data_IF_145300702430
#
_entry.id   IF_145300702430
#
_cell.length_a   1.000
_cell.length_b   1.000
_cell.length_c   1.000
_cell.angle_alpha   90.00
_cell.angle_beta   90.00
_cell.angle_gamma   90.00
#
_symmetry.space_group_name_H-M   'P 1'
#
loop_
_entity.id
_entity.type
_entity.pdbx_description
1 polymer ?
#
# COMPACT_ATOMS: atom_id res chain seq x y z
N UNK A 1 8.83 -7.27 -61.06
CA UNK A 1 7.17 -7.07 -60.00
C UNK A 1 7.77 -7.93 -58.70
N UNK A 2 8.67 -8.88 -58.36
CA UNK A 2 9.26 -9.81 -57.77
C UNK A 2 9.62 -9.09 -55.98
N UNK A 3 10.54 -7.72 -56.56
CA UNK A 3 11.73 -7.33 -55.50
C UNK A 3 10.69 -6.30 -54.87
N UNK A 4 9.72 -5.39 -55.51
CA UNK A 4 9.22 -4.32 -54.90
C UNK A 4 7.91 -4.80 -53.44
N UNK A 5 7.76 -6.48 -53.29
CA UNK A 5 7.15 -7.07 -52.40
C UNK A 5 8.01 -7.31 -51.47
N UNK A 6 9.19 -7.36 -51.71
CA UNK A 6 10.13 -8.07 -50.98
C UNK A 6 10.98 -6.50 -49.96
N UNK A 7 11.23 -5.68 -50.73
CA UNK A 7 11.70 -4.33 -49.77
C UNK A 7 10.65 -3.66 -49.72
N UNK A 8 9.26 -3.84 -49.05
CA UNK A 8 8.17 -3.36 -48.46
C UNK A 8 7.80 -4.06 -47.31
N UNK A 9 7.77 -5.37 -47.45
CA UNK A 9 7.70 -6.19 -46.27
C UNK A 9 9.27 -6.14 -45.09
N UNK A 10 10.07 -5.74 -45.67
CA UNK A 10 11.18 -5.74 -44.84
C UNK A 10 11.49 -4.27 -44.42
N UNK A 11 10.79 -2.97 -45.47
CA UNK A 11 10.77 -1.76 -44.61
C UNK A 11 9.80 -1.95 -43.41
N UNK A 12 8.83 -2.96 -43.38
CA UNK A 12 7.76 -3.08 -42.49
C UNK A 12 8.27 -4.07 -41.37
N UNK A 13 9.68 -4.81 -41.66
CA UNK A 13 9.71 -5.38 -40.33
C UNK A 13 10.64 -4.76 -39.83
N UNK A 14 11.64 -3.96 -40.37
CA UNK A 14 12.33 -2.78 -39.67
C UNK A 14 11.93 -1.47 -38.59
N UNK A 15 10.67 -1.54 -39.40
CA UNK A 15 9.61 -0.44 -38.71
C UNK A 15 9.39 -1.07 -36.96
N UNK A 16 8.90 -2.22 -37.67
CA UNK A 16 8.32 -3.00 -36.52
C UNK A 16 9.33 -3.33 -35.48
N UNK A 17 10.94 -3.54 -35.64
CA UNK A 17 11.86 -3.78 -34.76
C UNK A 17 12.11 -2.54 -34.17
N UNK A 18 11.91 -1.30 -34.89
CA UNK A 18 12.17 -0.12 -34.22
C UNK A 18 11.05 0.59 -33.27
N UNK A 19 10.10 -0.52 -33.30
CA UNK A 19 8.98 0.01 -32.51
C UNK A 19 8.90 -0.31 -31.53
N UNK A 20 9.56 -1.51 -31.38
CA UNK A 20 9.52 -2.53 -30.65
C UNK A 20 10.80 -2.36 -29.83
N UNK A 21 11.69 -2.01 -30.50
CA UNK A 21 12.96 -1.19 -29.82
C UNK A 21 12.65 -0.01 -29.10
N UNK A 22 12.07 0.72 -29.30
CA UNK A 22 11.74 1.81 -28.58
C UNK A 22 10.28 1.70 -27.48
N UNK A 23 10.56 0.52 -26.92
CA UNK A 23 9.44 0.85 -25.49
C UNK A 23 9.69 1.64 -24.36
N UNK A 24 8.64 2.58 -24.28
CA UNK A 24 8.47 3.21 -23.81
C UNK A 24 8.85 2.92 -22.38
N UNK A 25 9.95 3.65 -21.59
CA UNK A 25 9.88 2.89 -20.00
C UNK A 25 8.36 3.63 -19.35
N UNK A 26 8.08 2.34 -18.51
CA UNK A 26 6.89 2.39 -17.72
C UNK A 26 7.13 2.55 -16.35
N UNK A 27 8.36 2.55 -15.66
CA UNK A 27 8.43 2.41 -14.65
C UNK A 27 9.67 3.76 -14.60
N UNK A 28 9.78 3.89 -13.18
CA UNK A 28 10.87 5.41 -12.56
C UNK A 28 10.96 4.82 -11.46
N UNK A 29 12.27 4.71 -11.03
CA UNK A 29 13.15 5.18 -9.89
C UNK A 29 13.16 6.45 -9.16
N UNK A 30 12.25 6.85 -8.25
CA UNK A 30 12.12 7.81 -7.70
C UNK A 30 12.27 7.57 -6.29
N UNK A 31 12.90 9.12 -5.70
CA UNK A 31 12.84 9.31 -4.25
C UNK A 31 11.40 9.96 -3.83
N UNK A 32 11.12 10.18 -2.69
CA UNK A 32 9.96 10.67 -2.12
C UNK A 32 10.50 12.06 -1.52
N UNK A 33 9.67 12.78 -1.80
CA UNK A 33 10.00 14.02 -1.31
C UNK A 33 8.66 14.68 -0.78
N UNK A 34 7.63 14.55 -0.80
CA UNK A 34 6.37 14.85 -0.19
C UNK A 34 5.12 14.04 -0.12
N UNK A 35 4.45 13.87 0.80
CA UNK A 35 3.10 13.07 0.96
C UNK A 35 2.03 13.33 1.19
N UNK A 36 1.23 14.10 0.40
CA UNK A 36 -0.27 14.43 0.68
C UNK A 36 -1.39 13.10 1.33
N UNK A 37 -1.24 13.17 2.77
CA UNK A 37 -2.33 11.83 2.75
C UNK A 37 -3.51 11.94 2.98
N UNK A 38 -4.21 13.41 2.64
CA UNK A 38 -5.52 13.38 2.50
C UNK A 38 -5.98 13.48 0.87
N UNK A 39 -5.37 13.86 -0.21
CA UNK A 39 -5.81 13.75 -1.27
C UNK A 39 -5.09 12.23 -1.76
N UNK A 40 -4.60 11.72 -0.79
CA UNK A 40 -4.01 10.34 -1.45
C UNK A 40 -2.85 10.01 -2.55
N UNK A 41 -1.98 11.71 -2.56
CA UNK A 41 -0.74 12.27 -3.64
C UNK A 41 0.54 11.78 -3.14
N UNK A 42 1.40 11.68 -3.99
CA UNK A 42 2.62 12.27 -3.49
C UNK A 42 3.63 13.21 -4.72
N UNK A 43 4.45 13.55 -4.16
CA UNK A 43 5.86 14.35 -4.93
C UNK A 43 6.86 13.39 -5.13
N UNK A 44 7.59 12.99 -6.01
CA UNK A 44 8.81 11.91 -6.18
C UNK A 44 9.71 12.99 -7.05
N UNK A 45 11.29 12.49 -6.68
CA UNK A 45 12.17 12.95 -7.74
C UNK A 45 13.01 11.70 -8.06
N UNK A 46 12.67 11.48 -9.59
CA UNK A 46 13.44 10.60 -10.56
C UNK A 46 14.91 10.29 -9.80
N UNK A 47 15.46 9.17 -10.03
CA UNK A 47 16.73 8.89 -9.30
C UNK A 47 17.83 9.30 -10.65
N UNK A 48 17.36 8.89 -11.65
CA UNK A 48 18.40 9.04 -12.91
C UNK A 48 17.83 10.19 -13.56
N UNK A 49 16.94 10.75 -13.80
CA UNK A 49 16.63 12.02 -14.48
C UNK A 49 16.28 13.26 -14.11
N UNK A 50 16.59 13.62 -12.35
CA UNK A 50 16.33 13.80 -11.47
C UNK A 50 14.63 14.85 -12.16
N UNK A 51 13.43 13.85 -12.95
CA UNK A 51 12.71 14.30 -13.30
C UNK A 51 11.95 14.70 -12.11
N UNK A 52 11.04 15.57 -11.40
CA UNK A 52 9.90 15.56 -10.71
C UNK A 52 8.46 15.38 -11.22
N UNK A 53 7.82 14.25 -10.46
CA UNK A 53 6.68 13.75 -10.57
C UNK A 53 5.27 14.57 -9.50
N UNK A 54 4.62 15.00 -9.96
CA UNK A 54 3.42 15.30 -9.12
C UNK A 54 2.16 14.58 -8.82
N UNK A 55 1.34 14.48 -8.01
CA UNK A 55 0.16 13.96 -8.17
C UNK A 55 0.49 12.79 -8.17
N UNK A 56 1.22 11.99 -8.12
CA UNK A 56 1.86 10.49 -7.97
C UNK A 56 0.39 9.97 -6.91
N UNK A 57 0.08 9.19 -7.09
CA UNK A 57 -1.59 8.40 -6.72
C UNK A 57 -0.65 7.13 -5.81
N UNK A 58 -1.19 7.22 -4.35
CA UNK A 58 -0.52 6.11 -3.09
C UNK A 58 -1.84 5.06 -3.33
N UNK A 59 -1.89 5.06 -4.15
CA UNK A 59 -3.18 3.63 -4.33
C UNK A 59 -4.26 4.19 -5.35
N UNK A 60 -5.03 3.14 -5.39
CA UNK A 60 -6.10 2.90 -6.68
C UNK A 60 -7.06 2.82 -5.55
N UNK A 61 -7.51 3.42 -4.62
CA UNK A 61 -9.29 3.22 -4.03
C UNK A 61 -8.88 1.88 -2.57
N UNK A 62 -8.50 0.97 -2.72
CA UNK A 62 -9.13 -0.38 -1.81
C UNK A 62 -7.82 -0.03 -1.21
N UNK A 63 -6.53 0.37 -1.75
CA UNK A 63 -5.16 -0.10 -0.96
C UNK A 63 -4.60 1.02 -1.22
N UNK A 64 -3.71 1.57 0.00
CA UNK A 64 -2.66 2.94 -0.03
C UNK A 64 -1.79 2.50 0.62
N UNK A 65 -0.64 3.05 0.19
CA UNK A 65 0.58 3.51 1.15
C UNK A 65 1.37 4.55 0.98
N UNK A 66 1.10 5.34 2.46
CA UNK A 66 1.73 6.03 2.54
C UNK A 66 3.87 6.13 3.06
N UNK A 67 4.31 6.41 1.61
CA UNK A 67 5.20 5.81 1.68
C UNK A 67 5.92 7.24 3.05
N UNK A 68 7.40 6.83 3.16
CA UNK A 68 8.36 7.93 4.13
C UNK A 68 8.46 8.67 3.02
N UNK A 69 9.00 9.87 3.63
CA UNK A 69 9.72 10.88 3.03
C UNK A 69 11.05 10.73 2.97
N UNK A 70 11.90 10.53 1.85
CA UNK A 70 13.20 10.45 1.59
C UNK A 70 13.42 8.52 1.29
N UNK A 71 11.95 7.95 1.32
CA UNK A 71 12.54 6.98 0.70
C UNK A 71 12.70 6.63 -0.65
N UNK A 72 12.98 5.73 -1.18
CA UNK A 72 13.44 5.11 -2.59
C UNK A 72 12.22 4.28 -3.09
N UNK A 73 11.09 4.77 -4.21
CA UNK A 73 10.43 4.09 -4.61
C UNK A 73 10.50 3.64 -6.40
N UNK A 74 9.56 2.66 -6.63
CA UNK A 74 8.96 2.48 -7.52
C UNK A 74 7.75 3.14 -8.11
N UNK A 75 7.69 4.21 -9.57
CA UNK A 75 6.19 4.84 -9.74
C UNK A 75 6.40 3.84 -10.88
N UNK A 76 5.00 3.74 -11.55
CA UNK A 76 4.33 3.77 -12.88
C UNK A 76 4.12 4.57 -13.25
N UNK A 77 3.67 4.37 -14.82
CA UNK A 77 3.07 5.72 -15.57
C UNK A 77 2.02 4.75 -16.14
N UNK A 78 0.56 5.56 -16.06
CA UNK A 78 -0.59 4.85 -16.71
C UNK A 78 -0.60 5.54 -18.12
N UNK A 79 -0.66 4.67 -19.34
CA UNK A 79 -0.87 4.91 -20.49
C UNK A 79 0.20 5.53 -21.07
N UNK A 80 0.85 5.22 -20.51
CA UNK A 80 2.54 6.57 -20.79
C UNK A 80 2.57 7.63 -20.88
N UNK A 81 1.74 7.69 -19.64
CA UNK A 81 1.55 9.39 -19.51
C UNK A 81 2.36 9.70 -18.21
N UNK A 82 3.16 11.10 -18.47
CA UNK A 82 4.19 11.27 -17.18
C UNK A 82 3.27 12.32 -16.28
N UNK A 83 1.96 12.92 -17.05
CA UNK A 83 1.39 13.50 -15.84
C UNK A 83 -0.11 12.49 -15.08
N UNK A 84 0.00 11.09 -15.13
CA UNK A 84 -0.29 10.30 -14.92
C UNK A 84 0.21 9.19 -13.91
N UNK A 85 0.36 9.07 -13.17
CA UNK A 85 1.27 8.20 -12.16
C UNK A 85 0.67 7.81 -11.23
N UNK A 86 1.39 6.89 -10.97
CA UNK A 86 1.03 5.67 -9.32
C UNK A 86 2.48 5.12 -8.47
N UNK A 87 2.32 5.19 -7.33
CA UNK A 87 2.90 4.42 -6.60
C UNK A 87 2.84 2.69 -6.68
N UNK A 88 3.93 2.20 -7.27
CA UNK A 88 3.78 0.36 -7.55
C UNK A 88 4.70 0.30 -5.96
N UNK A 89 5.53 0.64 -5.39
CA UNK A 89 6.23 -0.05 -3.73
C UNK A 89 6.89 1.06 -3.64
N UNK A 90 7.46 1.14 -2.33
CA UNK A 90 8.58 2.05 -1.55
C UNK A 90 9.06 0.97 -0.79
N UNK A 91 10.14 1.88 -0.56
CA UNK A 91 11.23 0.53 0.40
C UNK A 91 11.01 0.56 1.89
N UNK A 92 10.21 2.18 2.65
CA UNK A 92 9.76 2.58 3.62
C UNK A 92 8.60 2.71 3.50
N UNK A 93 7.58 2.68 4.32
CA UNK A 93 6.39 3.46 4.30
C UNK A 93 5.95 3.69 6.11
N UNK A 94 5.01 4.52 6.35
CA UNK A 94 4.63 4.99 7.73
C UNK A 94 2.89 4.56 7.56
N UNK A 95 2.31 4.20 6.90
CA UNK A 95 1.72 3.67 7.22
C UNK A 95 0.84 2.95 5.72
N UNK A 96 0.11 1.14 6.05
CA UNK A 96 -0.63 0.65 5.14
C UNK A 96 -1.84 0.60 5.28
N UNK A 97 -2.65 1.14 4.39
CA UNK A 97 -4.40 1.08 4.62
C UNK A 97 -4.81 0.28 3.05
N UNK A 98 -5.74 -0.80 4.08
CA UNK A 98 -6.49 -1.70 2.99
C UNK A 98 -8.25 -1.30 3.37
N UNK A 99 -9.21 -1.04 2.39
CA UNK A 99 -10.33 -1.04 2.19
C UNK A 99 -10.98 -1.84 1.39
N UNK A 100 -12.08 -2.75 2.34
CA UNK A 100 -13.23 -3.70 1.56
C UNK A 100 -14.43 -3.56 1.89
N UNK A 101 -15.17 -3.08 1.28
CA UNK A 101 -16.67 -2.91 1.74
C UNK A 101 -16.79 -2.12 2.86
N UNK A 102 -16.81 -2.37 3.79
CA UNK A 102 -17.03 -1.63 4.90
C UNK A 102 -15.91 -2.75 6.39
N UNK A 103 -15.31 -3.26 5.57
CA UNK A 103 -13.76 -3.82 6.60
C UNK A 103 -12.68 -3.07 6.15
N UNK A 104 -11.96 -2.44 7.72
CA UNK A 104 -10.56 -2.05 7.16
C UNK A 104 -9.37 -2.62 7.89
N UNK A 105 -8.30 -2.64 7.20
CA UNK A 105 -7.10 -3.31 7.65
C UNK A 105 -6.33 -1.64 7.74
N UNK A 106 -5.72 -1.30 8.57
CA UNK A 106 -4.51 -0.46 8.76
C UNK A 106 -3.31 -0.74 9.89
N UNK A 107 -2.27 -0.46 9.11
CA UNK A 107 -1.09 -0.63 9.95
C UNK A 107 -0.53 0.63 9.90
N UNK A 108 0.23 0.96 11.59
CA UNK A 108 1.03 2.45 11.56
C UNK A 108 2.31 1.97 12.54
N UNK A 109 2.81 2.91 12.99
CA UNK A 109 3.22 3.14 14.43
C UNK A 109 3.18 2.74 15.57
N UNK A 110 1.49 2.98 15.38
CA UNK A 110 0.69 2.72 16.72
C UNK A 110 0.37 1.41 16.74
N UNK A 111 0.23 0.80 16.13
CA UNK A 111 0.27 -1.05 16.25
C UNK A 111 -0.99 -1.01 14.44
N UNK A 112 -1.82 -2.04 14.50
CA UNK A 112 -2.75 -2.98 14.33
C UNK A 112 -4.18 -1.93 14.29
N UNK A 113 -5.16 -1.55 12.95
CA UNK A 113 -6.43 -1.65 13.02
C UNK A 113 -6.87 -2.50 12.00
N UNK A 114 -7.69 -3.38 13.09
CA UNK A 114 -8.62 -4.47 12.37
C UNK A 114 -10.12 -4.16 12.70
N UNK A 115 -11.24 -3.67 11.63
CA UNK A 115 -12.23 -3.33 11.78
C UNK A 115 -13.48 -3.52 11.53
N UNK A 116 -14.73 -3.85 11.38
CA UNK A 116 -15.32 -3.88 10.27
C UNK A 116 -17.11 -2.86 10.92
N UNK A 117 -17.76 -2.50 9.70
CA UNK A 117 -18.76 -0.88 10.53
C UNK A 117 -18.11 -0.39 11.78
N UNK A 118 -18.30 -0.39 12.66
CA UNK A 118 -18.28 0.23 13.60
C UNK A 118 -17.58 -0.49 14.94
N UNK A 119 -17.16 -1.72 14.49
CA UNK A 119 -16.69 -2.92 15.68
C UNK A 119 -15.00 -3.03 15.64
N UNK A 120 -14.33 -2.93 16.00
CA UNK A 120 -12.15 -3.19 16.10
C UNK A 120 -12.46 -4.43 16.51
N UNK A 121 -11.57 -5.23 15.98
CA UNK A 121 -11.01 -6.56 17.02
C UNK A 121 -10.62 -6.15 18.26
N UNK A 122 -9.55 -5.18 18.62
CA UNK A 122 -9.60 -4.28 19.80
C UNK A 122 -10.79 -4.44 21.12
N UNK A 123 -11.81 -3.91 20.50
CA UNK A 123 -13.09 -4.02 21.54
C UNK A 123 -13.78 -5.21 21.52
N UNK A 124 -13.77 -6.32 20.61
CA UNK A 124 -14.29 -7.51 20.73
C UNK A 124 -13.55 -8.16 21.51
N UNK A 125 -12.48 -8.12 21.46
CA UNK A 125 -11.02 -8.71 22.71
C UNK A 125 -11.44 -8.44 23.96
N UNK A 126 -11.40 -7.04 24.14
CA UNK A 126 -11.28 -6.52 25.65
C UNK A 126 -12.86 -6.75 26.19
N UNK A 127 -13.95 -6.83 25.48
CA UNK A 127 -15.30 -6.86 25.52
C UNK A 127 -15.46 -8.58 26.34
N UNK A 128 -14.70 -9.47 25.32
CA UNK A 128 -14.26 -11.08 25.70
C UNK A 128 -13.52 -11.00 27.24
N UNK A 129 -12.88 -10.67 27.54
CA UNK A 129 -11.97 -10.83 28.31
C UNK A 129 -12.54 -10.02 29.73
N UNK A 130 -13.63 -8.80 29.81
CA UNK A 130 -14.06 -8.38 30.40
C UNK A 130 -15.47 -9.74 30.48
N UNK A 131 -16.23 -10.03 29.81
CA UNK A 131 -16.72 -10.82 30.45
C UNK A 131 -16.52 -12.62 30.89
N UNK A 132 -14.95 -12.86 30.60
CA UNK A 132 -14.16 -13.77 30.81
C UNK A 132 -14.28 -13.46 32.55
N UNK A 133 -13.45 -12.50 32.61
CA UNK A 133 -13.42 -12.12 34.12
C UNK A 133 -14.30 -12.60 35.36
N UNK A 134 -15.87 -12.43 34.89
CA UNK A 134 -16.85 -12.47 35.88
C UNK A 134 -17.12 -13.70 36.30
N UNK A 135 -16.65 -14.66 35.59
CA UNK A 135 -16.69 -15.94 36.04
C UNK A 135 -16.00 -16.71 37.39
N UNK A 136 -16.68 -17.03 37.97
CA UNK A 136 -16.45 -17.88 39.36
C UNK A 136 -16.94 -19.12 39.11
N UNK A 137 -15.95 -20.09 39.66
CA UNK A 137 -15.41 -21.67 39.40
C UNK A 137 -16.10 -21.79 40.78
N UNK A 138 -17.27 -22.87 41.27
CA UNK A 138 -17.40 -23.58 42.49
C UNK A 138 -16.53 -24.72 43.01
N UNK A 139 -16.08 -25.30 42.18
CA UNK A 139 -15.01 -25.93 42.39
C UNK A 139 -14.35 -26.79 41.29
N UNK A 140 -12.73 -26.32 41.84
CA UNK A 140 -11.58 -25.94 40.77
C UNK A 140 -11.17 -24.71 40.53
N UNK A 141 -10.74 -24.39 39.48
CA UNK A 141 -9.74 -22.89 39.53
C UNK A 141 -10.48 -21.73 38.77
N UNK A 142 -10.83 -20.67 39.68
CA UNK A 142 -11.38 -19.55 38.94
C UNK A 142 -10.31 -18.67 37.87
N UNK A 143 -10.63 -17.84 37.06
CA UNK A 143 -9.96 -17.29 36.25
C UNK A 143 -9.01 -16.51 36.91
N UNK A 144 -7.69 -16.36 36.86
CA UNK A 144 -6.77 -15.55 36.52
C UNK A 144 -7.25 -14.09 36.71
N UNK A 145 -7.66 -13.34 37.38
CA UNK A 145 -8.16 -11.67 36.89
C UNK A 145 -6.88 -10.87 36.40
N UNK A 146 -5.71 -11.15 37.38
CA UNK A 146 -4.81 -10.11 37.47
C UNK A 146 -4.14 -10.58 36.21
N UNK A 147 -3.89 -11.96 35.74
CA UNK A 147 -3.44 -12.20 34.44
C UNK A 147 -4.00 -11.98 33.54
N UNK A 148 -5.36 -11.93 33.39
CA UNK A 148 -6.19 -11.60 32.35
C UNK A 148 -6.11 -10.01 31.77
N UNK A 149 -6.19 -9.07 32.86
CA UNK A 149 -5.92 -7.65 33.06
C UNK A 149 -4.20 -7.76 32.15
N UNK A 150 -3.47 -8.20 32.89
CA UNK A 150 -1.72 -8.08 31.98
C UNK A 150 -1.85 -8.37 30.93
N UNK A 151 -3.07 -9.49 30.48
CA UNK A 151 -3.08 -9.76 29.08
C UNK A 151 -3.84 -8.46 27.96
N UNK A 152 -4.99 -8.36 28.40
CA UNK A 152 -5.77 -6.95 27.90
C UNK A 152 -5.05 -5.51 28.03
N UNK A 153 -4.07 -5.21 28.82
CA UNK A 153 -3.02 -4.39 28.55
C UNK A 153 -1.55 -4.33 27.29
N UNK A 154 -1.53 -6.26 27.25
CA UNK A 154 -0.66 -6.32 26.32
C UNK A 154 -1.16 -5.90 24.70
N UNK A 155 -2.78 -6.46 24.87
CA UNK A 155 -3.27 -6.40 23.50
C UNK A 155 -3.20 -5.12 22.76
N UNK A 156 -3.54 -4.00 23.93
CA UNK A 156 -3.94 -2.51 23.83
C UNK A 156 -2.30 -1.87 23.31
N UNK A 157 -1.52 -3.01 23.30
CA UNK A 157 -0.32 -2.46 22.88
C UNK A 157 0.33 -2.76 21.35
N UNK A 158 -1.17 -3.94 20.89
CA UNK A 158 -0.54 -4.24 19.27
C UNK A 158 -2.01 -4.19 18.18
N UNK A 159 -3.28 -3.44 19.01
CA UNK A 159 -4.39 -2.97 18.40
C UNK A 159 -4.77 -1.83 18.94
N UNK A 160 -4.67 -0.84 17.84
CA UNK A 160 -5.43 0.40 17.89
C UNK A 160 -6.74 0.52 18.29
#
# INVERSE_FOLDING_TARGET
MKREGQELNEFTNLLDLKTKGNTKVQTHWAEVVEVDWNNKTMTVKGLIDDLEFYDVLLGLGSVYKKPKIGAKCLIGLILNNEAATFLIEAEAVDELFIEVGTSTFKIDANGFLVKRNNETLKKVLNDLIVELNKIIVIQGTSINVPAMNAIKQRLNTVLT
#
